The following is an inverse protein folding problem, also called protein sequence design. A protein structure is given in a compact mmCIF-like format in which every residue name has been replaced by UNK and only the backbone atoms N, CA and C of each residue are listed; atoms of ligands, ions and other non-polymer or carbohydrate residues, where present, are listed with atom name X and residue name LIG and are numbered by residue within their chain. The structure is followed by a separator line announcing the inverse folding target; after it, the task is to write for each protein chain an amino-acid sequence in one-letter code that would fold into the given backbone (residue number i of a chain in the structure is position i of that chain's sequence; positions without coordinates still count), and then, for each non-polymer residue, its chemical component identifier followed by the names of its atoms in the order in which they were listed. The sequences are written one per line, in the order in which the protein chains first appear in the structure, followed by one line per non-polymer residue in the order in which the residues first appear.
data_IF_070072074660
#
_entry.id   IF_070072074660
#
_cell.length_a   1.000
_cell.length_b   1.000
_cell.length_c   1.000
_cell.angle_alpha   90.00
_cell.angle_beta   90.00
_cell.angle_gamma   90.00
#
_symmetry.space_group_name_H-M   'P 1'
#
loop_
_entity.id
_entity.type
_entity.pdbx_description
1 polymer ?
#
# COMPACT_ATOMS: atom_id res chain seq x y z
N UNK A 1 4.26 -10.04 16.06
CA UNK A 1 3.88 -9.37 15.04
C UNK A 1 2.76 -7.93 14.35
N UNK A 2 1.83 -8.63 15.54
CA UNK A 2 1.02 -7.57 15.14
C UNK A 2 0.89 -6.04 15.48
N UNK A 3 1.93 -6.09 16.69
CA UNK A 3 2.23 -4.68 16.99
C UNK A 3 3.25 -4.10 16.18
N UNK A 4 3.97 -4.55 15.81
CA UNK A 4 5.28 -4.06 14.43
C UNK A 4 4.21 -3.89 13.04
N UNK A 5 3.41 -4.77 12.91
CA UNK A 5 2.52 -4.52 11.65
C UNK A 5 1.69 -3.15 11.76
N UNK A 6 1.42 -2.73 12.92
CA UNK A 6 0.75 -1.60 13.08
C UNK A 6 1.64 -0.69 13.02
N UNK A 7 2.02 -0.28 14.24
CA UNK A 7 3.40 0.39 14.12
C UNK A 7 3.78 1.23 12.84
N UNK A 8 4.36 -0.28 12.27
CA UNK A 8 4.99 0.38 10.66
C UNK A 8 3.96 0.75 9.86
N UNK A 9 2.62 0.62 9.82
CA UNK A 9 1.80 0.90 9.01
C UNK A 9 1.14 2.67 9.47
N UNK A 10 1.10 2.74 10.65
CA UNK A 10 0.91 4.40 11.65
C UNK A 10 2.14 5.22 10.96
N UNK A 11 3.43 5.02 11.42
CA UNK A 11 4.75 5.81 11.28
C UNK A 11 4.46 5.84 9.31
N UNK A 12 4.31 4.95 8.35
CA UNK A 12 4.46 5.19 7.11
C UNK A 12 3.09 6.64 6.81
N UNK A 13 2.61 5.73 7.22
CA UNK A 13 0.96 6.81 7.10
C UNK A 13 1.05 8.39 7.75
N UNK A 14 1.70 8.28 9.20
CA UNK A 14 1.95 9.76 9.54
C UNK A 14 2.81 10.72 8.64
N UNK A 15 4.21 9.73 8.18
CA UNK A 15 4.90 10.19 7.47
C UNK A 15 4.58 10.55 5.98
N UNK A 16 4.04 10.11 5.46
CA UNK A 16 3.36 9.93 4.04
C UNK A 16 2.20 11.60 4.11
N UNK A 17 1.54 11.58 5.33
CA UNK A 17 0.66 12.74 5.23
C UNK A 17 1.68 14.44 5.82
N UNK A 18 2.63 14.20 5.90
CA UNK A 18 3.84 15.36 6.52
C UNK A 18 4.10 15.89 4.61
N UNK A 19 3.49 17.41 4.48
CA UNK A 19 4.20 17.37 3.19
C UNK A 19 3.85 16.64 1.72
N UNK A 20 2.60 15.86 1.97
CA UNK A 20 2.84 15.54 0.59
C UNK A 20 2.86 16.30 -0.77
N UNK A 21 3.22 16.48 -2.01
CA UNK A 21 3.01 16.88 -2.93
C UNK A 21 2.12 17.50 -3.11
N UNK A 22 1.05 17.21 -3.27
CA UNK A 22 -0.80 17.46 -3.64
C UNK A 22 -1.56 16.53 -2.49
N UNK A 23 -2.45 17.25 -1.24
CA UNK A 23 -2.89 16.80 0.00
C UNK A 23 -4.06 16.11 -0.48
N UNK A 24 -4.94 16.27 -1.94
CA UNK A 24 -5.76 15.76 -2.72
C UNK A 24 -5.71 14.61 -3.03
N UNK A 25 -4.47 14.30 -3.97
CA UNK A 25 -4.32 13.07 -4.33
C UNK A 25 -3.18 12.25 -3.56
N UNK A 26 -2.63 12.72 -2.66
CA UNK A 26 -2.73 11.88 -1.46
C UNK A 26 -3.66 11.24 -0.45
N UNK A 27 -5.14 11.96 -0.31
CA UNK A 27 -5.60 12.01 0.75
C UNK A 27 -6.48 10.16 -0.65
N UNK A 28 -6.95 11.00 -1.64
CA UNK A 28 -7.44 9.89 -2.48
C UNK A 28 -6.44 8.13 -2.91
N UNK A 29 -5.31 8.40 -3.07
CA UNK A 29 -4.20 7.40 -2.80
C UNK A 29 -4.32 6.41 -1.56
N UNK A 30 -4.41 6.80 -0.19
CA UNK A 30 -4.20 6.77 1.00
C UNK A 30 -5.50 6.29 1.61
N UNK A 31 -6.71 6.88 1.02
CA UNK A 31 -8.29 5.91 1.27
C UNK A 31 -8.04 4.49 1.69
N UNK A 32 -8.09 3.88 0.19
CA UNK A 32 -7.51 2.70 0.46
C UNK A 32 -7.24 1.94 1.01
N UNK A 33 -6.13 2.07 1.75
CA UNK A 33 -5.22 1.74 2.71
C UNK A 33 -5.63 2.08 3.98
N UNK A 34 -6.48 2.73 4.37
CA UNK A 34 -7.12 3.27 5.52
C UNK A 34 -8.71 1.98 5.91
N UNK A 35 -9.56 1.77 4.58
CA UNK A 35 -10.38 0.86 4.63
C UNK A 35 -9.75 -0.58 4.38
N UNK A 36 -9.01 -0.60 3.56
CA UNK A 36 -8.16 -2.29 4.15
C UNK A 36 -7.79 -2.44 5.44
N UNK A 37 -6.85 -1.37 6.40
CA UNK A 37 -6.53 -1.70 8.27
C UNK A 37 -8.02 -1.70 8.96
N UNK A 38 -9.26 -1.02 8.23
CA UNK A 38 -10.55 -0.79 9.14
C UNK A 38 -11.24 -2.48 8.98
N UNK A 39 -11.10 -3.39 7.70
CA UNK A 39 -11.57 -4.51 7.35
C UNK A 39 -10.59 -5.74 8.01
N UNK A 40 -9.52 -5.44 8.21
CA UNK A 40 -8.67 -6.11 8.36
C UNK A 40 -8.65 -6.39 10.27
N UNK A 41 -8.84 -5.18 10.78
CA UNK A 41 -9.57 -5.42 11.89
C UNK A 41 -10.79 -5.82 12.53
N UNK A 42 -11.83 -5.26 11.63
CA UNK A 42 -13.02 -5.68 11.95
C UNK A 42 -13.44 -7.18 12.00
N UNK A 43 -12.64 -7.92 10.85
CA UNK A 43 -12.44 -9.18 10.39
C UNK A 43 -11.39 -10.24 11.25
N UNK A 44 -10.26 -9.74 11.71
CA UNK A 44 -9.28 -10.13 12.38
C UNK A 44 -9.68 -11.72 13.61
N UNK A 45 -10.81 -11.00 14.35
CA UNK A 45 -11.59 -12.04 15.40
C UNK A 45 -12.18 -13.01 14.55
N UNK A 46 -12.94 -13.31 13.50
CA UNK A 46 -13.67 -14.25 12.81
C UNK A 46 -13.10 -14.65 11.62
N UNK A 47 -11.43 -14.04 10.88
CA UNK A 47 -11.35 -14.73 9.69
C UNK A 47 -9.73 -14.27 9.71
N UNK A 48 -9.55 -15.16 10.08
CA UNK A 48 -7.45 -14.81 9.95
C UNK A 48 -6.76 -15.08 8.83
N UNK A 49 -5.92 -14.16 8.01
CA UNK A 49 -5.57 -14.07 7.27
C UNK A 49 -4.14 -14.73 7.68
N UNK A 50 -3.62 -15.83 6.47
CA UNK A 50 -1.96 -16.04 6.80
C UNK A 50 -1.36 -14.62 6.99
N UNK A 51 -0.37 -15.27 7.92
CA UNK A 51 1.01 -14.43 7.87
C UNK A 51 1.54 -13.48 7.33
N UNK A 52 1.76 -14.63 5.83
CA UNK A 52 2.40 -14.06 4.79
C UNK A 52 1.49 -12.70 3.85
N UNK A 53 0.17 -13.12 3.80
CA UNK A 53 -0.96 -12.73 3.03
C UNK A 53 -1.20 -10.80 4.15
N UNK A 54 -0.94 -10.91 5.59
CA UNK A 54 -0.69 -9.58 6.08
C UNK A 54 0.70 -8.70 5.48
N UNK A 55 1.90 -9.31 5.76
CA UNK A 55 2.97 -8.64 4.87
C UNK A 55 2.39 -8.18 3.57
N UNK A 56 2.07 -8.92 2.47
CA UNK A 56 1.37 -8.69 1.46
C UNK A 56 0.46 -7.49 1.43
N UNK A 57 0.11 -7.34 1.92
CA UNK A 57 -1.18 -6.58 2.81
C UNK A 57 -0.37 -4.90 2.90
N UNK A 58 0.49 -4.92 3.92
CA UNK A 58 1.22 -3.59 4.41
C UNK A 58 1.94 -3.39 3.52
N UNK A 59 2.95 -3.91 2.62
CA UNK A 59 3.68 -3.97 1.93
C UNK A 59 2.96 -3.35 0.59
N UNK A 60 1.53 -3.23 0.41
CA UNK A 60 0.09 -2.62 -0.55
C UNK A 60 -0.15 -1.18 -0.14
N UNK A 61 0.06 -1.38 1.04
CA UNK A 61 -0.61 0.21 2.10
C UNK A 61 0.56 0.84 1.93
N UNK A 62 2.07 0.44 2.03
CA UNK A 62 3.02 1.41 2.10
C UNK A 62 3.54 1.74 0.47
N UNK A 63 2.76 1.22 -0.48
CA UNK A 63 3.50 1.53 -1.73
C UNK A 63 2.03 2.35 -2.00
N UNK A 64 1.11 2.55 -1.78
CA UNK A 64 -0.16 3.24 -2.05
C UNK A 64 0.58 4.88 -1.12
N UNK A 65 1.04 4.73 0.34
CA UNK A 65 1.33 5.53 0.68
C UNK A 65 2.50 6.93 0.37
N UNK A 66 3.48 5.45 -0.27
CA UNK A 66 4.87 6.27 -0.63
C UNK A 66 4.61 7.34 -2.04
N UNK A 67 3.43 6.64 -2.51
CA UNK A 67 3.13 6.91 -3.81
C UNK A 67 1.90 8.46 -3.98
N UNK A 68 1.42 8.20 -2.72
CA UNK A 68 0.49 9.53 -2.68
C UNK A 68 1.26 10.76 -1.93
N UNK A 69 2.18 10.13 -1.32
CA UNK A 69 3.46 11.68 -0.15
C UNK A 69 4.11 12.02 -1.72
N UNK A 70 4.89 11.29 -2.82
CA UNK A 70 5.56 12.26 -3.98
C UNK A 70 4.64 12.69 -5.08
N UNK A 71 3.46 11.74 -5.45
CA UNK A 71 3.10 11.17 -6.45
C UNK A 71 3.91 10.47 -7.24
N UNK A 72 3.39 9.22 -8.29
CA UNK A 72 3.36 8.18 -8.98
C UNK A 72 4.60 8.59 -9.64
N UNK A 73 4.51 9.90 -10.09
CA UNK A 73 5.23 10.36 -11.31
C UNK A 73 6.77 10.66 -10.57
N UNK A 74 6.49 10.94 -9.83
CA UNK A 74 8.00 11.31 -8.61
C UNK A 74 8.72 10.61 -7.33
N UNK A 75 8.27 9.59 -7.33
CA UNK A 75 9.01 8.83 -6.79
C UNK A 75 10.66 8.56 -6.75
N UNK A 76 11.28 9.06 -6.03
CA UNK A 76 12.82 8.74 -6.36
C UNK A 76 13.25 7.71 -6.51
N UNK A 77 13.94 7.45 -7.36
CA UNK A 77 14.86 6.56 -7.68
C UNK A 77 14.20 5.39 -9.16
N UNK A 78 12.85 5.92 -9.38
CA UNK A 78 11.90 5.31 -10.45
C UNK A 78 12.07 6.00 -11.63
N UNK A 79 13.01 6.78 -11.69
CA UNK A 79 12.98 7.69 -13.06
C UNK A 79 14.37 6.94 -13.73
N UNK A 80 13.79 7.14 -15.28
CA UNK A 80 14.97 6.43 -15.77
C UNK A 80 15.16 5.14 -15.76
N UNK A 81 14.62 4.12 -15.12
CA UNK A 81 14.43 2.96 -14.66
C UNK A 81 14.67 2.00 -16.81
N UNK A 82 15.78 1.30 -16.72
CA UNK A 82 15.32 0.54 -18.37
C UNK A 82 15.05 1.64 -18.94
N UNK A 83 15.57 2.52 -19.39
CA UNK A 83 15.32 3.69 -20.19
C UNK A 83 14.33 3.99 -20.58
N UNK A 84 13.00 3.79 -19.16
CA UNK A 84 11.10 4.24 -19.49
C UNK A 84 11.45 6.14 -19.69
N UNK A 85 10.87 6.87 -20.37
CA UNK A 85 10.93 7.67 -20.34
C UNK A 85 9.55 8.39 -19.43
N UNK A 86 9.02 7.65 -18.22
CA UNK A 86 8.19 7.38 -17.30
C UNK A 86 8.88 6.78 -16.05
N UNK A 87 8.32 7.54 -15.22
CA UNK A 87 8.83 7.16 -14.12
C UNK A 87 8.03 5.63 -13.60
N UNK A 88 8.98 4.46 -13.41
CA UNK A 88 8.46 3.49 -13.42
C UNK A 88 7.23 3.43 -12.31
N UNK A 89 7.28 3.73 -11.02
CA UNK A 89 6.60 3.64 -10.01
C UNK A 89 4.97 3.20 -9.80
N UNK A 90 4.69 3.64 -11.34
CA UNK A 90 3.22 3.17 -11.25
C UNK A 90 2.62 1.69 -11.49
N UNK A 91 4.09 1.37 -12.57
CA UNK A 91 3.61 -0.11 -12.56
C UNK A 91 4.35 -1.02 -11.03
N UNK A 92 4.59 -0.69 -10.45
CA UNK A 92 4.79 -0.93 -9.31
C UNK A 92 3.43 -1.15 -8.53
N UNK A 93 3.01 -0.43 -8.35
CA UNK A 93 1.44 0.20 -7.63
C UNK A 93 0.58 -0.66 -8.67
N UNK A 94 0.17 -0.96 -9.58
CA UNK A 94 0.01 -1.77 -11.01
C UNK A 94 -0.20 -3.32 -10.17
N UNK A 95 1.46 -3.59 -10.21
CA UNK A 95 1.84 -5.01 -9.19
C UNK A 95 0.83 -5.60 -8.40
N UNK A 96 0.94 -4.38 -7.67
CA UNK A 96 0.56 -4.68 -6.32
C UNK A 96 -1.00 -4.76 -5.87
N UNK A 97 -1.63 -3.56 -7.17
CA UNK A 97 -3.32 -3.80 -7.16
C UNK A 97 -3.51 -5.20 -8.15
N UNK A 98 -2.56 -5.92 -8.62
CA UNK A 98 -3.30 -6.96 -8.83
C UNK A 98 -2.97 -8.25 -8.65
N UNK A 99 -1.82 -8.29 -7.87
CA UNK A 99 -1.18 -9.55 -6.93
C UNK A 99 -1.77 -9.69 -5.68
N UNK A 100 -1.65 -8.28 -4.59
CA UNK A 100 -2.29 -8.48 -3.46
C UNK A 100 -3.79 -9.23 -3.34
N UNK A 101 -4.96 -8.20 -4.06
CA UNK A 101 -6.39 -9.10 -4.48
C UNK A 101 -6.33 -10.34 -4.99
N UNK A 102 -5.46 -11.12 -5.79
CA UNK A 102 -5.58 -12.01 -6.07
C UNK A 102 -5.17 -13.20 -5.42
N UNK A 103 -4.28 -12.93 -4.37
CA UNK A 103 -3.63 -13.71 -3.51
C UNK A 103 -5.14 -13.50 -1.97
N UNK A 104 -5.55 -12.42 -1.52
CA UNK A 104 -6.67 -12.29 -1.15
C UNK A 104 -7.65 -13.43 -1.23
N UNK A 105 -7.99 -13.13 -2.66
CA UNK A 105 -9.57 -13.72 -3.13
C UNK A 105 -8.98 -15.36 -3.27
N UNK A 106 -7.80 -15.49 -3.75
CA UNK A 106 -7.42 -17.19 -3.64
C UNK A 106 -7.70 -17.62 -1.77
N UNK A 107 -7.12 -16.89 -1.04
CA UNK A 107 -7.55 -17.35 0.69
C UNK A 107 -8.68 -17.08 1.05
N UNK A 108 -9.04 -16.96 0.84
CA UNK A 108 -11.04 -16.31 0.87
C UNK A 108 -11.40 -17.70 0.10
N UNK A 109 -11.55 -18.01 -1.30
CA UNK A 109 -12.32 -19.09 -1.54
C UNK A 109 -12.00 -20.42 -1.85
N UNK A 110 -10.17 -20.61 -1.10
CA UNK A 110 -9.50 -22.03 -1.21
C UNK A 110 -9.85 -22.35 0.55
#
# INVERSE_FOLDING_TARGET
MKYLWLSLFFIVLIWSGINPKDQFTWLLEVIPAIIGLVLLASTYSHFKLTPILYTFILAHCIVLMIGGHYTYAEVPFFDNLFGSERNNYDKVGHFFQGFVPALLAREILL
#
